data_IF_822732408151
#
_entry.id   IF_822732408151
#
_cell.length_a   1.000
_cell.length_b   1.000
_cell.length_c   1.000
_cell.angle_alpha   90.00
_cell.angle_beta   90.00
_cell.angle_gamma   90.00
#
_symmetry.space_group_name_H-M   'P 1'
#
loop_
_entity.id
_entity.type
_entity.pdbx_description
1 polymer ?
#
# COMPACT_ATOMS: atom_id res chain seq x y z
N UNK A 1 17.10 -9.32 -14.12
CA UNK A 1 17.57 -7.97 -13.90
C UNK A 1 16.48 -7.34 -13.08
N UNK A 2 17.37 -6.73 -11.79
CA UNK A 2 15.99 -5.55 -10.84
C UNK A 2 16.10 -3.95 -11.36
N UNK A 3 14.82 -3.55 -11.75
CA UNK A 3 14.29 -2.20 -12.50
C UNK A 3 13.81 -1.37 -11.33
N UNK A 4 14.80 -0.07 -11.08
CA UNK A 4 14.11 0.74 -10.40
C UNK A 4 12.71 1.50 -9.97
N UNK A 5 11.62 1.91 -9.87
CA UNK A 5 10.66 2.13 -10.05
C UNK A 5 10.40 3.06 -9.08
N UNK A 6 9.08 3.65 -9.21
CA UNK A 6 8.67 4.86 -8.19
C UNK A 6 7.21 4.62 -8.00
N UNK A 7 7.01 4.34 -6.79
CA UNK A 7 5.19 3.49 -6.14
C UNK A 7 4.48 4.77 -5.79
N UNK A 8 3.59 4.77 -6.12
CA UNK A 8 2.89 5.85 -5.27
C UNK A 8 1.97 4.94 -4.47
N UNK A 9 2.06 5.99 -2.93
CA UNK A 9 1.40 5.08 -1.73
C UNK A 9 0.34 6.02 -1.24
N UNK A 10 -1.29 5.48 -0.71
CA UNK A 10 -1.83 6.11 0.08
C UNK A 10 -1.52 5.52 1.48
N UNK A 11 -1.48 6.47 2.57
CA UNK A 11 -0.96 5.90 3.75
C UNK A 11 -2.15 6.08 4.32
N UNK A 12 -2.66 5.16 5.81
CA UNK A 12 -3.94 4.98 6.52
C UNK A 12 -3.34 6.22 7.93
N UNK A 13 -4.38 7.05 8.09
CA UNK A 13 -4.04 8.19 9.11
C UNK A 13 -4.22 6.87 11.03
N UNK A 14 -3.77 7.90 11.51
CA UNK A 14 -3.78 7.40 13.29
C UNK A 14 -5.48 7.03 13.71
N UNK A 15 -6.13 6.40 14.41
CA UNK A 15 -5.17 5.12 14.80
C UNK A 15 -4.89 3.61 14.22
N UNK A 16 -5.72 3.68 12.89
CA UNK A 16 -5.72 2.38 12.67
C UNK A 16 -4.43 1.85 11.80
N UNK A 17 -3.65 2.88 11.04
CA UNK A 17 -2.24 2.90 11.13
C UNK A 17 -1.48 1.93 12.28
N UNK A 18 -1.34 3.24 13.00
CA UNK A 18 -1.03 1.80 14.56
C UNK A 18 -1.22 0.49 14.36
N UNK A 19 -2.29 0.23 14.52
CA UNK A 19 -2.62 -1.14 14.42
C UNK A 19 -2.41 -2.25 13.30
N UNK A 20 -2.22 -1.14 12.02
CA UNK A 20 -1.74 -1.88 11.14
C UNK A 20 -0.01 -2.41 10.93
N UNK A 21 0.25 -1.41 11.48
CA UNK A 21 2.23 -1.53 12.07
C UNK A 21 2.25 -3.04 13.11
N UNK A 22 1.50 -2.49 14.10
CA UNK A 22 1.27 -3.94 15.05
C UNK A 22 1.45 -5.20 14.62
N UNK A 23 0.57 -5.54 13.86
CA UNK A 23 -0.04 -6.60 12.95
C UNK A 23 1.47 -7.07 12.53
N UNK A 24 1.93 -6.10 11.48
CA UNK A 24 2.76 -6.11 10.36
C UNK A 24 4.47 -6.76 11.12
N UNK A 25 4.25 -6.05 12.41
CA UNK A 25 5.26 -6.28 12.86
C UNK A 25 5.04 -7.74 13.74
N UNK A 26 4.22 -8.06 14.26
CA UNK A 26 3.84 -9.48 15.11
C UNK A 26 4.23 -10.44 13.75
N UNK A 27 4.12 -10.50 12.28
CA UNK A 27 4.39 -11.34 11.34
C UNK A 27 5.84 -11.07 11.52
N UNK A 28 6.64 -10.03 10.94
CA UNK A 28 7.78 -9.53 11.16
C UNK A 28 8.60 -10.42 11.87
N UNK A 29 8.05 -10.65 13.21
CA UNK A 29 8.69 -11.62 14.58
C UNK A 29 8.34 -13.28 14.14
N UNK A 30 7.15 -13.44 14.13
CA UNK A 30 6.45 -14.69 14.36
C UNK A 30 7.16 -15.69 12.86
N UNK A 31 7.40 -14.76 11.72
CA UNK A 31 7.15 -15.92 10.91
C UNK A 31 8.38 -15.23 10.11
N UNK A 32 9.34 -14.42 10.31
CA UNK A 32 10.64 -13.58 9.54
C UNK A 32 10.04 -13.27 8.45
N UNK A 33 8.74 -12.31 8.89
CA UNK A 33 8.27 -12.12 7.07
C UNK A 33 9.33 -10.61 6.92
N UNK A 34 9.51 -9.70 6.35
CA UNK A 34 9.83 -8.27 6.00
C UNK A 34 8.61 -7.07 7.19
N UNK A 35 9.40 -6.09 7.24
CA UNK A 35 8.55 -5.32 8.15
C UNK A 35 8.38 -4.07 7.00
N UNK A 36 7.43 -3.18 6.83
CA UNK A 36 6.84 -2.68 5.92
C UNK A 36 6.06 -1.81 6.33
N UNK A 37 5.84 0.02 5.78
CA UNK A 37 4.84 0.77 6.15
C UNK A 37 3.67 0.72 5.63
N UNK A 38 2.73 0.12 6.36
CA UNK A 38 1.28 0.14 5.90
C UNK A 38 0.63 1.20 4.99
N UNK A 39 0.11 0.43 4.25
CA UNK A 39 0.13 1.09 2.30
C UNK A 39 -0.95 0.47 1.37
N UNK A 40 -1.55 2.04 1.07
CA UNK A 40 -2.41 1.10 -0.46
C UNK A 40 -1.97 1.36 -1.76
N UNK A 41 -1.22 0.64 -1.93
CA UNK A 41 -0.83 0.67 -3.87
C UNK A 41 -1.97 1.87 -4.74
N UNK A 42 -1.04 3.16 -4.85
CA UNK A 42 -1.94 3.63 -5.93
C UNK A 42 -2.39 3.45 -7.81
N UNK A 43 -0.79 3.56 -7.49
CA UNK A 43 -0.14 3.02 -8.81
C UNK A 43 1.56 2.75 -9.00
N UNK A 44 2.18 2.14 -9.83
CA UNK A 44 3.57 2.29 -9.87
C UNK A 44 3.43 2.90 -11.23
N UNK A 45 4.32 4.22 -10.94
CA UNK A 45 4.67 5.18 -12.24
C UNK A 45 6.53 4.29 -12.93
N UNK A 46 6.48 5.01 -14.35
CA UNK A 46 8.12 5.10 -14.68
C UNK A 46 8.72 6.22 -13.98
N UNK A 47 9.77 6.27 -14.36
CA UNK A 47 10.61 7.26 -13.82
C UNK A 47 10.28 8.51 -14.43
N UNK A 48 9.34 9.41 -13.75
CA UNK A 48 9.12 10.59 -14.40
C UNK A 48 10.37 11.60 -14.89
N UNK A 49 9.79 12.40 -15.73
CA UNK A 49 10.93 14.04 -15.81
C UNK A 49 10.69 14.67 -14.54
N UNK A 50 9.79 14.85 -13.74
CA UNK A 50 9.83 15.41 -12.51
C UNK A 50 10.03 14.70 -11.31
N UNK A 51 10.82 15.69 -9.70
CA UNK A 51 10.39 14.60 -8.80
C UNK A 51 9.48 14.92 -8.43
N UNK A 52 9.41 13.46 -7.52
CA UNK A 52 8.15 13.06 -6.60
C UNK A 52 7.80 14.23 -6.02
N UNK A 53 8.23 14.78 -5.03
CA UNK A 53 8.13 15.97 -4.27
C UNK A 53 7.02 17.11 -5.06
N UNK A 54 7.48 17.46 -6.08
CA UNK A 54 6.68 18.87 -7.23
C UNK A 54 4.96 17.84 -7.91
N UNK A 55 5.28 16.63 -8.24
CA UNK A 55 4.04 15.77 -8.39
C UNK A 55 3.33 15.63 -7.31
N UNK A 56 3.60 15.33 -6.20
CA UNK A 56 2.56 14.99 -4.90
C UNK A 56 2.33 16.81 -4.50
N UNK A 57 2.59 17.41 -4.95
CA UNK A 57 2.45 18.95 -4.47
C UNK A 57 1.33 19.58 -5.10
N UNK A 58 1.26 19.09 -6.58
CA UNK A 58 -0.05 19.36 -7.94
C UNK A 58 -0.66 18.61 -7.81
N UNK A 59 -0.84 17.73 -6.71
CA UNK A 59 -2.18 16.56 -6.38
C UNK A 59 -3.51 17.29 -4.84
N UNK A 60 -4.16 17.67 -5.63
CA UNK A 60 -5.51 18.66 -4.98
C UNK A 60 -6.17 17.09 -4.21
N UNK A 61 -6.57 17.12 -3.18
CA UNK A 61 -6.98 15.77 -2.53
C UNK A 61 -7.47 15.88 -1.16
N UNK A 62 -8.18 15.83 -0.74
CA UNK A 62 -8.89 15.55 0.87
C UNK A 62 -8.66 14.21 1.53
N UNK A 63 -8.36 14.07 2.78
CA UNK A 63 -7.88 12.51 3.40
C UNK A 63 -9.44 12.18 2.87
N UNK A 64 -9.32 10.73 2.68
CA UNK A 64 -9.89 9.69 1.87
C UNK A 64 -10.31 8.78 2.96
N UNK A 65 -11.66 8.07 3.01
CA UNK A 65 -12.13 7.67 3.94
C UNK A 65 -12.93 6.12 3.00
N UNK A 66 -12.15 4.97 3.45
CA UNK A 66 -12.73 4.05 2.89
C UNK A 66 -12.76 2.76 4.04
N UNK A 67 -14.22 1.92 2.95
CA UNK A 67 -14.55 0.71 3.70
C UNK A 67 -13.73 -0.37 3.84
N UNK A 68 -13.25 -0.82 5.19
CA UNK A 68 -12.48 -2.15 5.43
C UNK A 68 -13.55 -3.20 5.34
N UNK A 69 -13.25 -4.31 4.38
CA UNK A 69 -13.17 -5.40 4.48
C UNK A 69 -13.02 -6.42 5.35
N UNK A 70 -13.53 -7.85 5.15
CA UNK A 70 -12.20 -8.82 6.01
C UNK A 70 -11.09 -8.84 5.42
N UNK A 71 -9.96 -9.82 5.92
CA UNK A 71 -8.66 -9.66 5.44
C UNK A 71 -8.69 -11.22 4.61
N UNK A 72 -8.40 -11.46 3.65
CA UNK A 72 -8.11 -11.82 2.32
C UNK A 72 -6.51 -12.67 2.17
N UNK A 73 -6.23 -13.10 1.61
CA UNK A 73 -5.07 -14.10 1.40
C UNK A 73 -5.23 -14.58 -0.50
N UNK A 74 -3.77 -14.69 -0.54
CA UNK A 74 -3.59 -14.93 -1.99
C UNK A 74 -2.37 -16.01 -2.15
N UNK A 75 -1.62 -16.15 -3.23
CA UNK A 75 -0.58 -17.02 -3.25
C UNK A 75 0.84 -15.92 -4.05
N UNK A 76 0.46 -14.85 -4.27
CA UNK A 76 1.01 -13.70 -4.57
C UNK A 76 2.48 -13.03 -3.18
N UNK A 77 3.77 -13.17 -3.41
CA UNK A 77 4.25 -12.51 -2.14
C UNK A 77 4.00 -11.28 -1.65
N UNK A 78 4.03 -10.17 -2.30
CA UNK A 78 3.44 -9.10 -1.88
C UNK A 78 1.90 -8.78 -1.80
N UNK A 79 1.24 -9.96 -1.17
CA UNK A 79 -0.49 -10.06 -1.73
C UNK A 79 -0.80 -11.43 -0.55
N UNK A 80 -0.04 -11.97 0.51
CA UNK A 80 -0.32 -12.96 1.14
C UNK A 80 -1.46 -12.90 1.94
N UNK A 81 -1.14 -11.60 3.23
CA UNK A 81 -2.52 -11.61 3.84
C UNK A 81 -2.61 -9.89 3.34
N UNK A 82 -4.17 -9.83 3.66
CA UNK A 82 -4.54 -8.39 3.03
C UNK A 82 -5.64 -8.33 3.22
N UNK A 83 -6.23 -6.54 3.98
CA UNK A 83 -7.56 -5.78 4.14
C UNK A 83 -7.64 -5.85 2.43
N UNK A 84 -8.65 -6.10 1.88
CA UNK A 84 -9.79 -4.89 0.86
C UNK A 84 -10.52 -3.86 1.70
N UNK A 85 -10.55 -2.62 0.42
CA UNK A 85 -11.09 -1.73 0.52
C UNK A 85 -12.11 -1.84 -0.37
N UNK A 86 -13.61 -0.80 0.26
CA UNK A 86 -14.21 -0.49 -1.28
C UNK A 86 -13.71 0.68 -2.23
N UNK A 87 -13.38 0.45 -3.17
CA UNK A 87 -12.83 1.40 -4.22
C UNK A 87 -14.15 2.66 -4.28
N UNK A 88 -14.04 4.12 -4.20
CA UNK A 88 -14.65 5.10 -4.01
C UNK A 88 -14.15 6.16 -5.75
N UNK A 89 -15.07 6.97 -6.00
CA UNK A 89 -14.86 8.12 -6.38
C UNK A 89 -13.91 9.12 -6.01
N UNK A 90 -12.99 9.47 -4.98
CA UNK A 90 -11.90 9.38 -4.30
C UNK A 90 -11.04 9.28 -4.62
N UNK A 91 -11.42 7.77 -4.52
CA UNK A 91 -9.78 7.08 -4.71
C UNK A 91 -9.49 7.19 -6.07
N UNK A 92 -9.98 6.84 -6.68
CA UNK A 92 -10.08 6.55 -8.59
C UNK A 92 -9.67 8.00 -8.85
N UNK A 93 -10.29 8.81 -8.69
CA UNK A 93 -9.77 10.03 -8.95
C UNK A 93 -8.28 10.31 -8.47
N UNK A 94 -7.90 10.33 -7.34
CA UNK A 94 -6.77 10.72 -6.81
C UNK A 94 -5.60 9.68 -7.53
N UNK A 95 -6.25 8.54 -7.96
CA UNK A 95 -5.07 7.60 -8.56
C UNK A 95 -4.91 7.92 -10.01
N UNK A 96 -5.79 8.88 -10.49
CA UNK A 96 -5.74 8.99 -12.10
C UNK A 96 -5.05 10.51 -11.69
N UNK A 97 -5.23 11.30 -10.86
CA UNK A 97 -4.32 12.74 -11.32
C UNK A 97 -2.97 12.16 -10.58
N UNK A 98 -3.05 11.21 -10.06
CA UNK A 98 -1.23 11.30 -10.01
C UNK A 98 -0.52 10.54 -11.12
N UNK A 99 -1.58 9.75 -11.53
CA UNK A 99 -1.30 9.02 -12.88
C UNK A 99 -0.88 9.63 -13.78
N UNK A 100 -1.30 11.21 -14.25
CA UNK A 100 -1.88 11.69 -15.32
C UNK A 100 -0.83 12.55 -14.91
N UNK A 101 -0.43 13.16 -13.64
CA UNK A 101 0.94 14.18 -13.26
C UNK A 101 2.62 13.08 -13.51
N UNK A 102 2.12 11.99 -13.83
CA UNK A 102 3.73 11.00 -13.89
C UNK A 102 3.74 10.74 -15.13
N UNK A 103 2.89 11.29 -15.82
CA UNK A 103 2.69 11.00 -17.66
C UNK A 103 2.57 9.28 -17.63
N UNK A 104 2.25 9.00 -16.32
CA UNK A 104 1.80 7.38 -16.40
C UNK A 104 0.70 7.01 -17.13
N UNK A 105 0.50 5.70 -18.25
CA UNK A 105 -0.29 5.07 -18.50
C UNK A 105 -1.12 4.13 -17.91
N UNK A 106 -1.00 4.23 -16.43
CA UNK A 106 -1.52 3.18 -15.45
C UNK A 106 -2.90 3.31 -15.49
N UNK A 107 -3.80 1.85 -15.77
CA UNK A 107 -4.91 1.87 -15.35
C UNK A 107 -5.32 2.08 -13.93
N UNK A 108 -6.67 2.40 -14.13
CA UNK A 108 -7.36 2.27 -12.85
C UNK A 108 -7.41 1.32 -12.03
N UNK A 109 -7.52 1.53 -10.61
CA UNK A 109 -7.42 0.76 -9.57
C UNK A 109 -8.20 -0.19 -8.59
N UNK A 110 -7.81 -1.38 -9.75
CA UNK A 110 -8.37 -2.87 -9.27
C UNK A 110 -9.37 -3.48 -8.13
N UNK A 111 -7.84 -3.01 -7.23
CA UNK A 111 -8.31 -4.20 -6.01
C UNK A 111 -7.24 -3.35 -4.95
N UNK A 112 -8.47 -2.38 -4.23
CA UNK A 112 -7.38 -1.50 -3.35
C UNK A 112 -7.19 -2.40 -1.84
N UNK A 113 -6.42 -2.55 -1.51
CA UNK A 113 -5.57 -3.15 -0.17
C UNK A 113 -4.66 -2.26 0.11
N UNK A 114 -4.46 -3.15 1.96
CA UNK A 114 -3.61 -2.62 2.54
C UNK A 114 -2.85 -4.15 2.78
N UNK A 115 -1.38 -4.27 2.50
CA UNK A 115 -1.11 -5.75 2.41
C UNK A 115 -0.50 -5.29 4.44
N UNK A 116 -0.67 -7.05 4.84
CA UNK A 116 -0.40 -7.31 6.65
C UNK A 116 0.31 -8.09 6.49
N UNK A 117 0.78 -9.09 5.57
CA UNK A 117 2.12 -10.16 5.71
C UNK A 117 2.48 -10.64 3.64
N UNK A 118 3.78 -10.25 3.70
CA UNK A 118 4.70 -10.99 2.81
C UNK A 118 5.48 -12.06 3.15
N UNK A 119 5.40 -13.03 2.64
CA UNK A 119 5.69 -14.52 2.40
C UNK A 119 5.41 -15.78 1.50
N UNK A 120 6.01 -16.38 1.75
CA UNK A 120 5.63 -17.89 1.22
C UNK A 120 4.94 -19.06 1.93
N UNK A 121 3.99 -19.13 2.61
CA UNK A 121 3.54 -19.96 3.68
C UNK A 121 2.40 -20.80 3.04
N UNK A 122 2.64 -22.08 3.24
CA UNK A 122 0.76 -22.97 3.03
C UNK A 122 -0.30 -21.91 2.36
N UNK A 123 -1.55 -22.62 1.86
CA UNK A 123 -2.43 -22.05 1.45
C UNK A 123 -3.74 -22.17 2.55
N UNK A 124 -3.15 -23.65 3.43
CA UNK A 124 -4.01 -23.87 5.00
C UNK A 124 -3.35 -22.61 6.26
N UNK A 125 -2.57 -22.57 6.38
CA UNK A 125 -2.06 -21.46 7.25
C UNK A 125 -2.69 -19.81 6.91
N UNK A 126 -2.37 -19.90 5.11
CA UNK A 126 -3.02 -18.27 4.67
C UNK A 126 -4.42 -18.40 5.42
N UNK A 127 -5.07 -19.14 5.06
CA UNK A 127 -6.67 -19.46 5.39
C UNK A 127 -6.86 -19.65 7.21
N UNK A 128 -6.19 -20.24 7.77
CA UNK A 128 -6.48 -20.20 9.15
C UNK A 128 -6.13 -18.87 9.68
N UNK A 129 -4.95 -18.26 9.47
CA UNK A 129 -4.26 -16.78 10.34
C UNK A 129 -5.36 -15.80 9.20
N UNK A 130 -5.41 -15.59 8.48
CA UNK A 130 -6.82 -15.13 7.85
C UNK A 130 -8.19 -14.20 8.60
N UNK A 131 -8.70 -16.09 8.84
CA UNK A 131 -10.54 -16.50 9.96
C UNK A 131 -9.65 -15.63 11.14
N UNK A 132 -8.70 -15.73 11.64
CA UNK A 132 -8.45 -15.47 13.42
C UNK A 132 -8.66 -13.74 13.43
N UNK A 133 -7.83 -13.36 11.84
CA UNK A 133 -7.31 -11.48 12.72
C UNK A 133 -9.09 -11.22 12.30
N UNK A 134 -9.08 -10.34 13.47
CA UNK A 134 -10.55 -9.52 13.08
C UNK A 134 -9.92 -7.75 13.53
N UNK A 135 -10.38 -7.32 12.67
CA UNK A 135 -10.17 -5.90 12.58
C UNK A 135 -10.93 -5.21 13.34
N UNK A 136 -10.61 -4.12 14.52
CA UNK A 136 -11.82 -3.70 15.14
C UNK A 136 -12.66 -2.17 14.88
N UNK A 137 -11.96 -2.23 13.78
CA UNK A 137 -12.80 -1.22 12.52
C UNK A 137 -13.22 -1.71 11.18
N UNK A 138 -14.24 -0.78 10.87
CA UNK A 138 -15.29 -1.05 9.60
C UNK A 138 -14.79 0.26 8.71
N UNK A 139 -14.17 1.26 8.74
CA UNK A 139 -13.56 2.10 7.74
C UNK A 139 -12.03 2.59 8.55
N UNK A 140 -11.30 2.83 7.73
CA UNK A 140 -9.91 3.51 7.64
C UNK A 140 -9.99 5.23 7.24
N UNK A 141 -9.47 6.38 7.28
CA UNK A 141 -9.23 7.20 7.13
C UNK A 141 -7.73 6.85 6.33
N UNK A 142 -6.93 7.87 5.30
CA UNK A 142 -6.05 7.64 4.50
C UNK A 142 -5.76 9.47 4.34
N UNK A 143 -4.61 10.02 5.40
CA UNK A 143 -4.51 11.47 5.44
C UNK A 143 -3.32 11.72 4.58
N UNK A 144 -2.64 11.06 3.81
CA UNK A 144 -0.96 11.22 3.65
C UNK A 144 -1.13 10.42 2.22
N UNK A 145 -0.34 10.99 1.36
CA UNK A 145 0.63 9.93 0.00
C UNK A 145 2.09 10.12 0.26
N UNK A 146 2.68 9.16 -0.23
CA UNK A 146 3.62 8.83 -0.56
C UNK A 146 4.43 8.52 -1.98
N UNK A 147 5.53 8.85 -2.56
CA UNK A 147 6.68 8.56 -3.38
C UNK A 147 7.42 7.44 -3.03
N UNK A 148 7.14 6.00 -2.94
CA UNK A 148 8.36 5.12 -2.50
C UNK A 148 9.56 4.86 -3.80
N UNK A 149 10.50 4.72 -3.69
CA UNK A 149 11.85 4.09 -4.85
C UNK A 149 11.24 2.52 -4.12
N UNK A 150 11.31 1.52 -5.09
CA UNK A 150 11.87 0.15 -4.76
C UNK A 150 12.57 -0.33 -6.29
N UNK A 151 12.30 -1.53 -6.22
CA UNK A 151 13.15 -2.67 -7.25
C UNK A 151 11.95 -3.46 -7.46
N UNK A 152 11.77 -3.53 -8.69
CA UNK A 152 10.94 -4.35 -9.23
C UNK A 152 11.47 -5.82 -10.03
N UNK A 153 11.70 -7.33 -10.29
CA UNK A 153 9.58 -7.68 -9.42
C UNK A 153 10.48 -7.73 -7.76
N UNK A 154 8.91 -7.39 -6.98
CA UNK A 154 9.71 -8.18 -5.49
C UNK A 154 9.12 -9.02 -5.34
N UNK A 155 10.35 -9.67 -4.43
CA UNK A 155 9.76 -11.58 -4.55
C UNK A 155 10.79 -11.92 -3.10
N UNK A 156 11.48 -11.30 -2.43
CA UNK A 156 12.17 -11.38 -1.41
C UNK A 156 11.83 -10.24 -0.63
N UNK A 157 12.40 -10.54 1.46
CA UNK A 157 12.48 -10.18 2.32
C UNK A 157 13.48 -8.73 1.67
N UNK A 158 14.76 -9.25 1.37
CA UNK A 158 15.66 -8.23 0.97
C UNK A 158 15.18 -6.90 -0.37
N UNK A 159 14.12 -7.39 -1.04
CA UNK A 159 13.57 -6.32 -1.45
C UNK A 159 12.89 -5.36 -1.29
N UNK A 160 12.02 -5.72 0.26
CA UNK A 160 11.16 -4.90 0.74
C UNK A 160 12.27 -4.04 1.82
N UNK A 161 13.51 -4.18 1.89
CA UNK A 161 14.26 -3.63 3.05
C UNK A 161 14.37 -2.36 2.56
N UNK A 162 15.06 -2.58 1.23
CA UNK A 162 15.48 -1.46 0.23
C UNK A 162 14.56 -0.22 -0.15
N UNK A 163 13.28 -0.70 0.71
CA UNK A 163 12.21 0.37 0.02
C UNK A 163 12.51 1.69 0.38
N UNK A 164 12.26 2.99 -0.31
CA UNK A 164 13.00 4.02 0.82
C UNK A 164 11.61 5.06 -0.17
N UNK A 165 11.20 5.70 1.45
CA UNK A 165 10.10 6.92 1.18
C UNK A 165 10.45 7.70 0.45
N UNK A 166 10.56 8.55 -0.76
CA UNK A 166 11.54 9.80 -1.41
C UNK A 166 10.94 11.09 -1.20
N UNK A 167 9.28 11.24 -1.46
CA UNK A 167 8.65 12.29 -1.01
C UNK A 167 7.18 11.70 -0.05
N UNK A 168 6.70 12.66 0.64
CA UNK A 168 5.60 12.59 1.30
C UNK A 168 5.05 13.97 1.31
N UNK A 169 3.46 13.73 1.41
CA UNK A 169 2.38 14.92 1.36
C UNK A 169 1.06 14.53 2.50
N UNK A 170 0.78 15.44 3.19
CA UNK A 170 -0.10 14.79 4.02
C UNK A 170 -1.53 15.75 2.87
N UNK A 171 -2.38 15.22 3.46
CA UNK A 171 -3.98 15.21 2.62
C UNK A 171 -4.98 16.23 3.32
N UNK A 172 -4.26 16.54 4.85
CA UNK A 172 -4.84 17.51 5.57
C UNK A 172 -5.01 18.73 5.46
N UNK A 173 -5.95 19.76 5.30
CA UNK A 173 -6.40 20.65 5.08
C UNK A 173 -5.29 22.04 5.97
#
# INVERSE_FOLDING_TARGET
MKKTAIVYWLLPAKPERELFCAIIRIFCRELRAPNFEPHLTLFAGSRGRQPPAKILRQVRSRPIRLSAGKVAFSGKFTKTLYVRFKSTPALKKLAVDLARATNSRAKALRDPHVSLLYTRIPRAARREIAAVIKLPFRRVLFDSVAAVRLSLPVRTRADVDKWKIIAKKSLRR
#
